data_IF_015284074171
#
_entry.id   IF_015284074171
#
_cell.length_a   1.000
_cell.length_b   1.000
_cell.length_c   1.000
_cell.angle_alpha   90.00
_cell.angle_beta   90.00
_cell.angle_gamma   90.00
#
_symmetry.space_group_name_H-M   'P 1'
#
loop_
_entity.id
_entity.type
_entity.pdbx_description
1 polymer ?
#
# COMPACT_ATOMS: atom_id res chain seq x y z
N UNK A 1 -18.59 -1.19 -16.31
CA UNK A 1 -17.16 -0.25 -16.59
C UNK A 1 -15.82 -0.65 -16.18
N UNK A 2 -15.94 -1.29 -14.81
CA UNK A 2 -14.65 -1.57 -13.81
C UNK A 2 -14.32 -2.73 -14.06
N UNK A 3 -15.27 -3.80 -14.54
CA UNK A 3 -14.53 -5.41 -14.93
C UNK A 3 -13.20 -5.49 -15.28
N UNK A 4 -11.99 -4.75 -16.10
CA UNK A 4 -10.78 -4.52 -16.00
C UNK A 4 -9.88 -4.21 -15.40
N UNK A 5 -9.99 -3.83 -14.39
CA UNK A 5 -8.90 -3.03 -13.51
C UNK A 5 -7.54 -4.02 -12.91
N UNK A 6 -7.78 -5.13 -12.04
CA UNK A 6 -6.72 -6.23 -12.60
C UNK A 6 -7.54 -7.64 -12.70
N UNK A 7 -7.19 -8.47 -13.20
CA UNK A 7 -7.64 -9.68 -13.95
C UNK A 7 -9.12 -9.88 -13.54
N UNK A 8 -9.74 -10.66 -14.06
CA UNK A 8 -11.28 -11.07 -14.06
C UNK A 8 -11.47 -11.79 -12.74
N UNK A 9 -10.71 -11.95 -11.33
CA UNK A 9 -11.47 -11.96 -10.12
C UNK A 9 -11.50 -11.08 -9.48
N UNK A 10 -11.60 -10.05 -9.25
CA UNK A 10 -11.46 -8.26 -8.59
C UNK A 10 -13.10 -8.07 -8.45
N UNK A 11 -13.88 -8.57 -8.36
CA UNK A 11 -14.90 -7.60 -7.79
C UNK A 11 -14.58 -6.71 -6.87
N UNK A 12 -14.27 -5.35 -7.38
CA UNK A 12 -14.46 -3.96 -6.74
C UNK A 12 -15.28 -3.47 -6.07
N UNK A 13 -14.82 -2.96 -5.60
CA UNK A 13 -16.21 -2.39 -4.38
C UNK A 13 -15.73 -1.02 -3.86
N UNK A 14 -16.37 0.17 -4.89
CA UNK A 14 -15.45 1.20 -4.45
C UNK A 14 -15.68 2.37 -3.63
N UNK A 15 -15.19 3.03 -2.72
CA UNK A 15 -15.44 4.10 -2.40
C UNK A 15 -14.62 5.40 -2.86
N UNK A 16 -15.47 6.25 -2.86
CA UNK A 16 -14.80 7.50 -3.81
C UNK A 16 -14.86 8.63 -2.35
N UNK A 17 -13.80 9.21 -2.54
CA UNK A 17 -12.97 10.76 -1.87
C UNK A 17 -12.66 12.32 -2.91
N UNK A 18 -12.24 12.81 -1.61
CA UNK A 18 -12.03 13.86 -2.89
C UNK A 18 -10.30 13.92 -2.70
N UNK A 19 -9.87 13.04 -1.83
CA UNK A 19 -8.32 13.46 -2.39
C UNK A 19 -7.16 11.82 -2.45
N UNK A 20 -6.45 12.24 -3.26
CA UNK A 20 -5.43 10.29 -2.68
C UNK A 20 -5.48 10.31 -1.26
N UNK A 21 -5.25 11.65 -0.68
CA UNK A 21 -4.84 11.09 1.23
C UNK A 21 -5.91 10.45 1.85
N UNK A 22 -6.73 11.22 1.47
CA UNK A 22 -8.25 10.81 2.22
C UNK A 22 -8.29 8.76 1.66
N UNK A 23 -7.73 8.83 0.49
CA UNK A 23 -8.47 7.52 0.06
C UNK A 23 -7.35 5.95 0.68
N UNK A 24 -6.31 6.79 1.10
CA UNK A 24 -5.11 6.55 1.70
C UNK A 24 -5.72 6.04 3.54
N UNK A 25 -5.90 7.25 3.96
CA UNK A 25 -6.88 7.31 5.08
C UNK A 25 -7.81 5.93 5.23
N UNK A 26 -8.38 6.12 4.29
CA UNK A 26 -9.93 5.17 4.33
C UNK A 26 -9.10 3.99 4.13
N UNK A 27 -8.34 3.89 3.22
CA UNK A 27 -7.73 2.30 3.29
C UNK A 27 -6.76 1.61 4.78
N UNK A 28 -6.16 2.45 5.02
CA UNK A 28 -5.82 2.23 6.87
C UNK A 28 -6.67 1.68 7.90
N UNK A 29 -7.73 3.05 7.58
CA UNK A 29 -8.95 2.31 8.47
C UNK A 29 -10.14 1.65 8.56
N UNK A 30 -9.75 0.74 6.83
CA UNK A 30 -10.43 -0.83 6.46
C UNK A 30 -9.87 -1.69 6.84
N UNK A 31 -8.59 -1.42 6.46
CA UNK A 31 -7.10 -2.45 7.07
C UNK A 31 -7.52 -2.93 8.76
N UNK A 32 -7.86 -1.54 9.57
CA UNK A 32 -8.16 -1.86 10.65
C UNK A 32 -9.50 -2.63 10.95
N UNK A 33 -10.49 -2.32 10.62
CA UNK A 33 -11.51 -2.50 10.65
C UNK A 33 -11.66 -4.59 10.11
N UNK A 34 -11.43 -4.53 9.01
CA UNK A 34 -11.20 -5.68 8.54
C UNK A 34 -10.57 -6.55 9.38
N UNK A 35 -9.54 -6.37 10.15
CA UNK A 35 -8.41 -7.27 10.92
C UNK A 35 -9.45 -7.53 12.34
N UNK A 36 -10.44 -6.74 12.46
CA UNK A 36 -11.11 -6.36 14.01
C UNK A 36 -12.25 -7.70 13.69
N UNK A 37 -12.88 -7.65 12.09
CA UNK A 37 -13.85 -8.37 12.11
C UNK A 37 -13.63 -9.86 11.98
N UNK A 38 -12.34 -10.26 11.60
CA UNK A 38 -11.78 -12.05 11.35
C UNK A 38 -11.15 -12.25 12.64
N UNK A 39 -11.59 -11.07 13.74
CA UNK A 39 -11.00 -11.67 15.21
C UNK A 39 -8.99 -11.75 15.51
N UNK A 40 -8.90 -10.63 14.77
CA UNK A 40 -7.00 -10.39 14.49
C UNK A 40 -6.87 -8.56 14.93
N UNK A 41 -7.69 -8.14 16.17
CA UNK A 41 -7.62 -6.92 16.47
C UNK A 41 -6.55 -6.35 16.56
N UNK A 42 -5.42 -6.76 17.09
CA UNK A 42 -3.87 -6.60 17.15
C UNK A 42 -3.36 -6.15 16.16
N UNK A 43 -3.38 -6.50 14.69
CA UNK A 43 -3.23 -6.08 13.25
C UNK A 43 -3.19 -4.80 12.90
N UNK A 44 -2.86 -3.76 13.68
CA UNK A 44 -2.89 -2.54 13.10
C UNK A 44 -1.82 -1.56 13.15
N UNK A 45 -0.23 -2.14 13.42
CA UNK A 45 0.91 -1.42 12.58
C UNK A 45 0.63 -2.12 11.09
N UNK A 46 0.73 -0.35 10.74
CA UNK A 46 0.79 -0.89 8.93
C UNK A 46 2.60 0.06 8.62
N UNK A 47 3.22 -1.06 7.34
CA UNK A 47 4.23 -0.81 6.56
C UNK A 47 4.01 -0.05 5.41
N UNK A 48 4.88 1.07 5.32
CA UNK A 48 5.31 2.01 4.32
C UNK A 48 6.58 1.62 4.02
N UNK A 49 7.10 2.56 2.96
CA UNK A 49 8.77 2.34 2.45
C UNK A 49 9.41 3.85 2.90
N UNK A 50 10.67 3.85 3.20
CA UNK A 50 11.46 4.70 3.42
C UNK A 50 11.20 5.22 1.42
N UNK A 51 11.37 6.91 1.76
CA UNK A 51 10.58 7.70 0.50
C UNK A 51 9.69 7.61 -0.14
N UNK A 52 8.90 6.77 0.66
CA UNK A 52 7.41 6.43 -0.16
C UNK A 52 6.80 7.93 0.14
N UNK A 53 5.70 8.28 -0.55
CA UNK A 53 4.81 9.05 -0.30
C UNK A 53 3.04 8.73 -0.75
N UNK A 54 2.07 8.80 0.47
CA UNK A 54 1.20 8.65 0.65
C UNK A 54 -0.24 9.73 0.95
N UNK A 55 0.25 10.80 1.15
CA UNK A 55 -0.05 12.26 1.02
C UNK A 55 0.28 12.97 2.70
N UNK A 56 -1.03 13.94 2.76
CA UNK A 56 -0.23 14.83 4.02
C UNK A 56 -1.61 14.67 4.48
N UNK A 57 -2.88 14.47 5.00
CA UNK A 57 -3.55 13.90 5.92
C UNK A 57 -2.68 13.24 7.23
N UNK A 58 -3.20 13.13 8.74
CA UNK A 58 -1.85 12.41 9.75
C UNK A 58 -1.71 11.48 9.28
N UNK A 59 -2.46 10.20 9.37
CA UNK A 59 -2.09 9.10 8.91
C UNK A 59 -1.30 9.13 7.70
N UNK A 60 -1.77 9.40 6.12
CA UNK A 60 -0.99 8.99 5.14
C UNK A 60 0.10 9.97 5.30
N UNK A 61 0.26 11.10 5.97
CA UNK A 61 1.69 11.46 6.33
C UNK A 61 2.43 10.60 7.20
N UNK A 62 2.27 10.09 8.09
CA UNK A 62 2.74 9.10 8.96
C UNK A 62 2.94 8.09 8.23
N UNK A 63 2.48 7.33 7.18
CA UNK A 63 2.95 6.58 6.27
C UNK A 63 3.59 6.68 5.36
N UNK A 64 3.82 7.78 5.01
CA UNK A 64 4.61 8.36 4.21
C UNK A 64 6.60 8.50 4.69
N UNK A 65 7.13 7.78 4.11
CA UNK A 65 8.71 7.57 4.54
C UNK A 65 9.42 8.55 4.73
N UNK A 66 9.05 9.67 4.63
CA UNK A 66 10.33 11.04 4.32
C UNK A 66 10.41 11.52 5.76
N UNK A 67 10.95 11.87 6.07
CA UNK A 67 11.84 12.23 6.99
C UNK A 67 11.71 13.59 7.51
N UNK A 68 11.61 14.62 6.01
CA UNK A 68 11.49 16.03 5.97
C UNK A 68 9.34 16.06 6.32
N UNK A 69 8.82 14.86 5.93
CA UNK A 69 7.48 15.69 6.10
C UNK A 69 7.18 15.34 7.98
N UNK A 70 8.24 14.69 8.73
CA UNK A 70 7.66 14.42 9.86
C UNK A 70 8.34 15.14 10.61
N UNK A 71 9.71 15.85 10.60
CA UNK A 71 10.70 16.19 11.46
C UNK A 71 9.70 17.32 12.99
N UNK A 72 8.57 18.45 12.59
CA UNK A 72 8.71 19.32 13.39
C UNK A 72 7.48 19.00 13.61
N UNK A 73 6.56 18.32 13.60
CA UNK A 73 5.23 17.47 13.64
C UNK A 73 4.62 16.76 14.70
N UNK A 74 5.77 15.83 15.39
CA UNK A 74 5.98 15.02 16.28
C UNK A 74 5.19 13.50 15.44
N UNK A 75 6.12 13.17 14.14
CA UNK A 75 5.05 12.27 13.27
C UNK A 75 6.65 11.19 12.57
N UNK A 76 6.37 10.12 12.59
CA UNK A 76 5.30 9.14 12.10
C UNK A 76 4.34 8.85 13.48
N UNK A 77 3.44 8.35 13.79
CA UNK A 77 2.51 8.14 14.77
C UNK A 77 2.78 6.53 15.20
N UNK A 78 3.34 6.41 16.42
CA UNK A 78 4.51 4.57 16.56
C UNK A 78 3.39 3.70 15.53
N UNK A 79 2.64 3.88 15.14
CA UNK A 79 1.91 2.15 14.42
C UNK A 79 2.30 2.48 13.00
N UNK A 80 2.50 3.24 12.21
CA UNK A 80 3.31 3.34 10.94
C UNK A 80 5.16 3.09 10.95
N UNK A 81 5.32 2.18 10.34
CA UNK A 81 6.46 1.57 10.51
C UNK A 81 6.94 1.95 8.70
N UNK A 82 8.09 1.82 8.14
CA UNK A 82 9.18 1.91 7.26
C UNK A 82 10.07 1.29 7.08
N UNK A 83 10.09 0.17 6.03
CA UNK A 83 11.30 -0.48 5.55
C UNK A 83 12.14 0.17 4.00
N UNK A 84 12.63 -0.47 3.77
CA UNK A 84 14.17 0.04 3.08
C UNK A 84 13.68 0.66 1.87
N UNK A 85 14.60 1.67 1.12
CA UNK A 85 14.14 2.07 -0.09
C UNK A 85 14.73 1.61 -1.15
N UNK A 86 14.10 0.78 -2.24
CA UNK A 86 14.34 -0.29 -2.71
C UNK A 86 14.73 0.69 -4.23
N UNK A 87 15.70 1.50 -3.71
CA UNK A 87 15.95 2.14 -4.96
C UNK A 87 17.75 1.57 -5.38
N UNK A 88 17.95 0.65 -6.31
CA UNK A 88 19.29 0.03 -6.93
C UNK A 88 20.05 0.65 -7.19
N UNK A 89 20.34 1.61 -7.87
CA UNK A 89 20.75 2.35 -8.57
C UNK A 89 21.98 4.01 -7.04
N UNK A 90 21.24 3.65 -6.15
CA UNK A 90 22.07 4.29 -4.98
C UNK A 90 22.14 3.47 -3.80
N UNK A 91 21.58 2.19 -3.48
CA UNK A 91 21.39 1.35 -2.57
C UNK A 91 22.08 0.10 -2.42
N UNK A 92 22.48 -0.48 -3.97
CA UNK A 92 23.52 -1.55 -3.98
C UNK A 92 24.53 -1.82 -2.80
N UNK A 93 25.17 -2.73 -2.92
CA UNK A 93 26.56 -3.02 -2.36
C UNK A 93 27.59 -3.13 -3.66
N UNK A 94 28.85 -3.15 -3.55
CA UNK A 94 29.41 -2.88 -4.20
C UNK A 94 29.30 -4.43 -5.08
N UNK A 95 29.08 -5.19 -6.08
CA UNK A 95 28.67 -6.03 -7.02
C UNK A 95 27.86 -6.74 -6.74
N UNK A 96 26.43 -6.41 -5.98
CA UNK A 96 25.55 -6.88 -5.52
C UNK A 96 24.59 -6.72 -7.18
N UNK A 97 24.03 -7.62 -7.40
CA UNK A 97 23.20 -7.81 -8.37
C UNK A 97 21.84 -7.16 -8.60
N UNK A 98 20.69 -6.98 -9.24
CA UNK A 98 19.04 -5.98 -8.70
C UNK A 98 18.69 -7.16 -8.34
N UNK A 99 18.87 -8.29 -8.17
CA UNK A 99 18.14 -9.40 -7.79
C UNK A 99 18.42 -9.90 -6.86
N UNK A 100 20.05 -9.78 -6.34
CA UNK A 100 20.43 -9.88 -4.72
C UNK A 100 19.63 -9.06 -3.93
N UNK A 101 20.26 -7.41 -4.74
CA UNK A 101 19.14 -6.31 -4.23
C UNK A 101 17.80 -6.73 -3.85
N UNK A 102 17.06 -6.76 -4.59
CA UNK A 102 15.18 -7.16 -4.63
C UNK A 102 15.41 -8.35 -3.38
N UNK A 103 16.08 -9.29 -3.21
CA UNK A 103 16.40 -10.34 -2.12
C UNK A 103 16.34 -9.26 -0.82
N UNK A 104 17.56 -8.42 -0.67
CA UNK A 104 18.02 -8.32 0.28
C UNK A 104 16.80 -7.25 0.94
N UNK A 105 16.24 -6.57 -0.38
CA UNK A 105 15.43 -5.60 0.35
C UNK A 105 13.59 -6.30 0.62
N UNK A 106 13.39 -7.63 0.06
CA UNK A 106 12.28 -8.61 1.15
C UNK A 106 12.70 -8.88 2.34
N UNK A 107 13.68 -9.38 2.12
CA UNK A 107 14.60 -9.82 3.94
C UNK A 107 14.46 -8.56 5.03
N UNK A 108 14.64 -7.32 4.42
CA UNK A 108 14.60 -6.32 5.52
C UNK A 108 13.08 -5.99 5.75
N UNK A 109 12.30 -6.40 4.94
CA UNK A 109 10.89 -6.16 5.13
C UNK A 109 10.16 -7.50 6.01
N UNK A 110 10.79 -8.26 5.90
CA UNK A 110 10.19 -9.63 6.39
C UNK A 110 11.22 -9.69 8.00
N UNK A 111 12.12 -8.89 8.21
CA UNK A 111 13.09 -8.98 9.44
C UNK A 111 12.03 -7.67 10.05
N UNK A 112 11.48 -6.47 9.40
CA UNK A 112 10.86 -5.80 10.65
C UNK A 112 9.78 -6.47 11.03
N UNK A 113 8.75 -7.10 10.17
CA UNK A 113 7.90 -7.90 10.37
C UNK A 113 7.77 -8.87 11.74
N UNK A 114 8.87 -9.74 11.55
CA UNK A 114 9.37 -10.48 12.35
C UNK A 114 9.77 -9.82 13.95
N UNK A 115 10.52 -8.95 14.00
CA UNK A 115 11.07 -7.93 15.05
C UNK A 115 9.81 -6.85 15.40
N UNK A 116 8.64 -6.51 14.70
CA UNK A 116 7.46 -6.57 15.54
C UNK A 116 6.45 -6.95 15.76
N UNK A 117 6.43 -8.10 15.56
CA UNK A 117 5.79 -9.38 15.38
C UNK A 117 4.34 -9.67 14.43
N UNK A 118 4.70 -10.71 13.79
CA UNK A 118 3.82 -10.77 12.66
C UNK A 118 1.79 -10.61 12.70
N UNK A 119 1.38 -10.82 14.36
CA UNK A 119 0.08 -10.79 14.31
C UNK A 119 -0.51 -8.92 15.15
N UNK A 120 1.14 -8.17 15.08
CA UNK A 120 0.31 -6.90 15.20
C UNK A 120 0.46 -6.01 13.40
N UNK A 121 1.27 -6.91 12.66
CA UNK A 121 0.96 -6.08 11.23
C UNK A 121 -0.09 -6.11 10.33
N UNK A 122 -0.79 -4.89 9.95
CA UNK A 122 -2.09 -5.41 9.19
C UNK A 122 -2.11 -5.41 8.07
N UNK A 123 -1.02 -4.39 7.24
CA UNK A 123 -1.05 -3.60 5.72
C UNK A 123 0.55 -3.43 5.75
N UNK A 124 0.70 -3.87 4.11
CA UNK A 124 2.11 -2.71 3.45
C UNK A 124 1.44 -2.10 2.36
N UNK A 125 1.86 -0.62 2.50
CA UNK A 125 1.23 -0.15 1.30
C UNK A 125 2.56 0.29 0.45
N UNK A 126 2.04 -0.04 -1.28
CA UNK A 126 3.53 0.75 -1.64
C UNK A 126 2.93 1.30 -2.90
N UNK A 127 3.42 2.36 -3.38
CA UNK A 127 3.43 2.50 -4.69
C UNK A 127 4.09 1.65 -5.83
N UNK A 128 3.32 1.21 -6.84
CA UNK A 128 4.26 0.21 -7.59
C UNK A 128 5.49 1.16 -8.58
N UNK A 129 5.39 2.54 -9.31
CA UNK A 129 6.38 3.18 -9.01
C UNK A 129 6.54 4.57 -8.14
N UNK A 130 7.64 4.99 -7.20
CA UNK A 130 7.73 5.28 -6.49
C UNK A 130 7.79 6.98 -6.78
N UNK A 131 6.54 7.80 -6.98
CA UNK A 131 6.95 8.64 -7.75
C UNK A 131 7.43 10.17 -7.07
N UNK A 132 6.81 10.49 -5.76
CA UNK A 132 7.76 11.39 -5.23
C UNK A 132 9.04 11.19 -4.07
N UNK A 133 9.17 10.01 -4.40
CA UNK A 133 10.32 9.27 -3.91
C UNK A 133 11.85 9.87 -5.03
N UNK A 134 11.37 10.06 -6.39
CA UNK A 134 11.94 10.43 -7.21
C UNK A 134 12.13 9.69 -8.93
N UNK A 135 10.68 9.00 -8.67
CA UNK A 135 10.86 8.45 -9.80
C UNK A 135 10.91 7.16 -10.35
N UNK A 136 10.89 6.21 -8.74
CA UNK A 136 11.90 4.97 -8.47
C UNK A 136 11.02 4.22 -9.27
N UNK A 137 11.12 3.29 -10.29
CA UNK A 137 11.71 2.13 -10.62
C UNK A 137 12.30 0.47 -9.46
N UNK A 138 11.60 -0.43 -9.00
CA UNK A 138 11.96 -1.10 -8.13
C UNK A 138 12.55 -2.33 -9.07
N UNK A 139 13.20 -3.15 -8.35
CA UNK A 139 14.11 -4.23 -9.38
C UNK A 139 12.93 -4.94 -9.71
N UNK A 140 13.27 -5.64 -10.58
CA UNK A 140 12.18 -6.69 -11.61
C UNK A 140 11.05 -7.58 -10.45
N UNK A 141 12.08 -8.24 -9.85
CA UNK A 141 11.91 -9.34 -9.19
C UNK A 141 10.92 -8.49 -7.38
N UNK A 142 11.46 -7.66 -7.10
CA UNK A 142 11.05 -7.23 -5.68
C UNK A 142 9.72 -7.17 -5.30
N UNK A 143 9.02 -6.64 -6.22
CA UNK A 143 7.57 -7.07 -5.59
C UNK A 143 7.20 -8.35 -5.56
N UNK A 144 7.77 -9.70 -6.48
CA UNK A 144 7.47 -11.30 -6.37
C UNK A 144 8.30 -11.34 -5.03
N UNK A 145 9.10 -10.70 -4.70
CA UNK A 145 9.36 -11.32 -3.50
C UNK A 145 9.19 -10.77 -2.15
N UNK A 146 8.29 -9.45 -2.10
CA UNK A 146 7.75 -9.04 -1.36
C UNK A 146 6.18 -9.26 -1.09
N UNK A 147 6.10 -10.10 -1.86
CA UNK A 147 4.18 -10.40 -2.07
C UNK A 147 4.14 -11.81 -1.37
N UNK A 148 5.32 -12.18 -1.55
CA UNK A 148 6.07 -13.88 -1.09
C UNK A 148 5.92 -13.87 0.70
N UNK A 149 6.67 -12.99 0.75
CA UNK A 149 6.87 -12.58 2.42
C UNK A 149 5.37 -11.90 2.89
N UNK A 150 4.58 -11.03 2.08
CA UNK A 150 3.34 -10.40 2.74
C UNK A 150 2.28 -11.75 3.00
N UNK A 151 2.37 -12.85 1.87
CA UNK A 151 1.23 -13.86 2.14
C UNK A 151 1.98 -14.96 2.94
N UNK A 152 2.94 -15.06 3.70
CA UNK A 152 2.97 -15.74 4.33
C UNK A 152 2.51 -15.41 5.64
N UNK A 153 2.74 -13.90 6.15
CA UNK A 153 2.40 -13.91 7.45
C UNK A 153 0.94 -13.19 7.36
N UNK A 154 0.08 -13.40 6.27
CA UNK A 154 -1.47 -13.12 6.01
C UNK A 154 -1.42 -11.85 6.61
N UNK A 155 -0.38 -10.25 5.60
CA UNK A 155 -0.39 -8.98 6.24
C UNK A 155 -1.00 -8.79 4.34
N UNK A 156 -2.31 -7.85 4.65
CA UNK A 156 -2.73 -6.99 3.66
C UNK A 156 -2.11 -6.43 2.57
N UNK A 157 -2.07 -6.43 1.08
CA UNK A 157 -1.33 -5.80 0.30
C UNK A 157 -2.29 -4.54 -0.68
N UNK A 158 -1.35 -3.48 0.01
CA UNK A 158 -2.30 -2.01 -0.49
C UNK A 158 -1.27 -1.29 -1.81
N UNK A 159 -2.01 -1.50 -3.01
CA UNK A 159 -1.09 -0.39 -3.83
C UNK A 159 -1.58 0.56 -4.14
N UNK A 160 -0.74 1.91 -3.71
CA UNK A 160 -1.18 3.40 -3.76
C UNK A 160 -1.18 3.57 -5.26
N UNK A 161 -1.75 3.68 -5.98
CA UNK A 161 -2.09 3.79 -7.62
C UNK A 161 -2.17 5.27 -8.01
N UNK A 162 -2.38 6.11 -7.15
CA UNK A 162 -2.29 7.57 -7.20
C UNK A 162 -1.84 8.30 -8.20
N UNK A 163 -0.38 7.62 -8.23
CA UNK A 163 0.27 8.53 -9.68
C UNK A 163 0.57 7.06 -10.84
N UNK A 164 0.99 5.88 -10.43
CA UNK A 164 0.72 5.02 -11.29
C UNK A 164 -0.54 4.41 -12.31
N UNK A 165 -1.57 4.72 -11.70
CA UNK A 165 -2.87 4.28 -12.23
C UNK A 165 -3.44 4.82 -13.63
N UNK A 166 -4.56 4.39 -14.31
CA UNK A 166 -4.62 5.38 -15.34
C UNK A 166 -3.47 5.49 -16.72
N UNK A 167 -2.84 4.64 -16.99
CA UNK A 167 -1.94 4.37 -18.08
C UNK A 167 -0.46 5.01 -17.95
N UNK A 168 -0.27 5.30 -17.06
CA UNK A 168 0.83 6.12 -16.24
C UNK A 168 2.21 5.32 -16.82
N UNK A 169 2.32 4.24 -16.66
CA UNK A 169 3.19 3.16 -16.48
C UNK A 169 2.96 1.99 -17.73
N UNK A 170 1.95 2.27 -18.76
CA UNK A 170 1.93 1.84 -20.31
C UNK A 170 0.80 0.87 -20.07
N UNK A 171 0.23 0.66 -19.17
CA UNK A 171 -0.73 -0.14 -18.86
C UNK A 171 -1.33 0.38 -18.04
N UNK A 172 -3.14 -0.39 -17.89
CA UNK A 172 -4.03 0.65 -16.96
C UNK A 172 -3.47 1.12 -15.34
N UNK A 173 -2.63 -0.20 -14.81
CA UNK A 173 -2.63 0.11 -13.70
C UNK A 173 -0.89 -0.02 -13.25
N UNK A 174 -0.22 0.13 -12.74
CA UNK A 174 0.99 0.30 -12.36
C UNK A 174 1.36 -1.26 -11.92
N UNK A 175 0.03 -1.92 -11.05
CA UNK A 175 -0.11 -3.46 -10.52
C UNK A 175 0.12 -4.35 -11.64
N UNK A 176 -0.30 -3.89 -12.71
CA UNK A 176 -0.44 -4.89 -13.89
C UNK A 176 0.64 -4.49 -14.63
N UNK A 177 1.77 -3.46 -14.43
CA UNK A 177 3.04 -4.07 -14.95
C UNK A 177 3.87 -4.62 -14.40
N UNK A 178 3.75 -4.39 -12.88
CA UNK A 178 4.45 -5.49 -11.82
C UNK A 178 4.41 -6.35 -11.67
N UNK A 179 3.28 -7.45 -12.44
CA UNK A 179 2.06 -7.96 -11.75
C UNK A 179 2.06 -7.97 -10.23
N UNK A 180 1.44 -7.17 -9.64
CA UNK A 180 1.21 -7.04 -8.26
C UNK A 180 -0.17 -7.82 -8.20
N UNK A 181 -0.55 -7.87 -7.05
CA UNK A 181 -1.91 -8.99 -6.39
C UNK A 181 -2.43 -7.94 -5.30
N UNK A 182 -2.86 -6.55 -5.41
CA UNK A 182 -3.13 -6.33 -4.00
C UNK A 182 -4.92 -6.38 -3.67
N UNK A 183 -4.81 -6.52 -2.11
CA UNK A 183 -5.91 -6.46 -1.63
C UNK A 183 -6.61 -4.96 -1.18
N UNK A 184 -5.76 -4.10 -2.01
CA UNK A 184 -6.88 -2.67 -2.05
C UNK A 184 -6.17 -2.32 -3.08
N UNK A 185 -6.70 -0.87 -4.08
CA UNK A 185 -6.31 -0.16 -4.20
C UNK A 185 -6.47 1.45 -3.89
N UNK A 186 -5.64 2.43 -4.24
CA UNK A 186 -6.17 3.88 -4.04
C UNK A 186 -5.68 4.32 -5.48
N UNK A 187 -6.45 5.63 -5.74
CA UNK A 187 -6.55 5.69 -7.25
C UNK A 187 -6.80 7.48 -6.75
N UNK A 188 -6.16 8.50 -8.02
CA UNK A 188 -6.69 9.97 -7.39
C UNK A 188 -6.16 10.15 -8.63
N UNK A 189 -5.64 11.75 -8.87
CA UNK A 189 -4.94 12.61 -9.92
C UNK A 189 -5.99 11.92 -11.37
N UNK A 190 -4.95 11.13 -11.89
CA UNK A 190 -5.31 11.04 -13.22
C UNK A 190 -6.90 10.28 -13.35
N UNK A 191 -7.85 9.95 -12.41
CA UNK A 191 -9.10 9.71 -11.94
C UNK A 191 -9.77 10.30 -12.90
N UNK A 192 -9.82 11.54 -12.73
CA UNK A 192 -10.40 12.77 -13.21
C UNK A 192 -9.38 14.21 -14.10
N UNK A 193 -8.25 13.79 -13.79
CA UNK A 193 -7.56 14.29 -14.73
C UNK A 193 -7.54 15.90 -14.48
N UNK A 194 -8.06 16.16 -12.84
CA UNK A 194 -7.85 17.18 -11.73
C UNK A 194 -8.70 18.00 -12.58
N UNK A 195 -9.78 17.65 -13.06
CA UNK A 195 -11.38 18.34 -13.40
C UNK A 195 -12.01 18.36 -12.09
N UNK A 196 -12.03 17.53 -10.90
CA UNK A 196 -12.62 17.26 -10.33
C UNK A 196 -11.92 16.80 -8.92
N UNK A 197 -11.81 17.33 -7.75
CA UNK A 197 -11.04 16.55 -6.78
C UNK A 197 -12.23 15.28 -6.12
N UNK A 198 -11.55 14.04 -6.72
CA UNK A 198 -12.00 12.82 -6.56
C UNK A 198 -10.66 11.98 -6.31
N UNK A 199 -10.96 10.64 -5.94
CA UNK A 199 -10.54 9.42 -5.38
C UNK A 199 -11.25 8.47 -5.41
N UNK A 200 -10.76 7.56 -5.31
CA UNK A 200 -11.49 5.78 -4.90
C UNK A 200 -10.40 5.40 -4.10
N UNK A 201 -10.75 4.25 -3.69
CA UNK A 201 -10.71 3.38 -2.63
C UNK A 201 -11.11 1.95 -3.39
N UNK A 202 -10.80 1.16 -4.22
CA UNK A 202 -10.83 -0.02 -4.62
C UNK A 202 -10.63 -1.14 -3.30
N UNK A 203 -11.82 -2.41 -3.25
CA UNK A 203 -11.45 -3.63 -2.69
C UNK A 203 -11.48 -4.70 -2.92
N UNK A 204 -10.49 -6.08 -2.46
CA UNK A 204 -10.93 -7.22 -3.17
C UNK A 204 -12.25 -7.85 -2.67
N UNK A 205 -12.74 -8.74 -2.98
CA UNK A 205 -13.84 -9.61 -3.08
C UNK A 205 -14.25 -9.81 -1.64
N UNK A 206 -12.86 -10.65 -1.03
CA UNK A 206 -12.53 -11.01 0.22
C UNK A 206 -12.86 -10.23 0.82
N UNK A 207 -12.49 -9.20 1.27
CA UNK A 207 -12.44 -7.88 2.02
C UNK A 207 -14.09 -7.27 1.89
N UNK A 208 -14.78 -7.48 0.73
CA UNK A 208 -15.53 -7.07 0.67
C UNK A 208 -17.00 -7.97 1.46
N UNK A 209 -17.19 -9.63 1.04
CA UNK A 209 -17.41 -10.50 2.08
C UNK A 209 -17.54 -10.09 3.48
N UNK A 210 -16.44 -10.07 4.31
CA UNK A 210 -15.90 -9.77 5.65
C UNK A 210 -16.91 -8.51 5.89
N UNK A 211 -16.36 -7.49 5.45
CA UNK A 211 -17.94 -6.31 5.42
C UNK A 211 -18.97 -6.29 5.60
N UNK A 212 -19.39 -6.90 4.69
CA UNK A 212 -21.05 -7.44 4.37
C UNK A 212 -21.30 -8.00 5.76
N UNK A 213 -20.69 -9.20 5.86
CA UNK A 213 -21.08 -10.09 6.81
C UNK A 213 -21.08 -9.66 8.83
N UNK A 214 -20.41 -9.01 8.61
CA UNK A 214 -19.93 -8.03 9.79
C UNK A 214 -20.92 -6.48 10.24
N UNK A 215 -21.11 -6.37 9.06
CA UNK A 215 -21.81 -4.73 8.94
C UNK A 215 -22.80 -4.72 10.23
N UNK A 216 -23.36 -5.52 10.84
CA UNK A 216 -24.27 -5.39 11.89
C UNK A 216 -23.81 -6.00 13.35
N UNK A 217 -22.80 -6.07 13.48
CA UNK A 217 -21.99 -6.63 14.22
C UNK A 217 -20.84 -5.52 15.00
N UNK A 218 -20.32 -4.93 14.11
CA UNK A 218 -19.55 -4.07 14.39
C UNK A 218 -19.57 -2.49 13.99
N UNK A 219 -19.14 -1.50 14.83
CA UNK A 219 -19.17 -0.47 15.05
C UNK A 219 -19.52 0.22 13.19
N UNK A 220 -20.02 1.48 12.86
CA UNK A 220 -20.07 1.81 11.60
C UNK A 220 -18.78 2.19 10.76
N UNK A 221 -18.20 1.71 10.07
CA UNK A 221 -17.13 2.23 9.12
C UNK A 221 -17.51 3.55 8.70
N UNK A 222 -18.20 4.50 8.82
CA UNK A 222 -18.73 5.85 8.11
C UNK A 222 -18.22 6.95 9.16
#
# INVERSE_FOLDING_TARGET
MLRSLVGSEMCIRDRFQCSGSEANDTAIKLVWYYHHAIGKPNKIKIIGRKMGYHGSTIAAVSLSGKNDMHADFGLPIERFLHTEFPHYYRNHLDGETEEEFATRMANALEQLILAEGPENIGAFFAEPVMGAGGAVIPPETYFHKVQEVLRRYEILFVADEVICGFGRTGKMWGSETFNLVPDMVTSAKALSAAMQPISALMINDKIYQVMIEQSDKLGSFA
#
